data_IF_236174463042
#
_entry.id   IF_236174463042
#
_cell.length_a   1.000
_cell.length_b   1.000
_cell.length_c   1.000
_cell.angle_alpha   90.00
_cell.angle_beta   90.00
_cell.angle_gamma   90.00
#
_symmetry.space_group_name_H-M   'P 1'
#
loop_
_entity.id
_entity.type
_entity.pdbx_description
1 polymer ?
#
# COMPACT_ATOMS: atom_id res chain seq x y z
N UNK A 1 29.46 40.71 -55.21
CA UNK A 1 29.46 39.73 -56.15
C UNK A 1 29.96 37.91 -55.21
N UNK A 2 28.66 37.43 -54.78
CA UNK A 2 28.73 36.47 -54.34
C UNK A 2 29.55 35.29 -54.83
N UNK A 3 30.96 35.11 -54.13
CA UNK A 3 32.26 34.05 -54.10
C UNK A 3 31.12 32.73 -54.34
N UNK A 4 30.77 31.83 -55.19
CA UNK A 4 30.64 30.36 -54.87
C UNK A 4 30.95 29.20 -54.11
N UNK A 5 30.57 29.29 -53.12
CA UNK A 5 31.61 27.97 -51.84
C UNK A 5 31.08 26.58 -52.70
N UNK A 6 32.10 25.83 -52.46
CA UNK A 6 31.64 24.68 -53.59
C UNK A 6 30.97 23.94 -51.91
N UNK A 7 29.90 23.30 -52.50
CA UNK A 7 28.95 22.39 -52.34
C UNK A 7 29.22 21.47 -51.41
N UNK A 8 29.50 21.47 -49.72
CA UNK A 8 30.23 20.32 -49.19
C UNK A 8 29.22 18.98 -48.56
N UNK A 9 28.09 19.65 -49.41
CA UNK A 9 27.31 18.41 -49.51
C UNK A 9 27.14 17.63 -50.37
N UNK A 10 27.31 17.48 -51.26
CA UNK A 10 27.45 16.52 -52.67
C UNK A 10 27.77 15.21 -52.91
N UNK A 11 26.73 14.13 -53.66
CA UNK A 11 27.17 12.83 -54.03
C UNK A 11 28.36 12.73 -54.68
N UNK A 12 28.81 14.08 -55.51
CA UNK A 12 30.06 14.27 -55.98
C UNK A 12 31.23 14.28 -55.17
N UNK A 13 31.75 14.88 -54.02
CA UNK A 13 32.82 15.01 -53.30
C UNK A 13 32.39 13.74 -52.42
N UNK A 14 34.28 12.91 -53.06
CA UNK A 14 34.52 11.71 -52.24
C UNK A 14 34.78 11.61 -50.88
N UNK A 15 35.00 12.54 -50.19
CA UNK A 15 35.01 13.02 -48.53
C UNK A 15 33.77 12.66 -47.91
N UNK A 16 32.62 13.20 -48.39
CA UNK A 16 31.48 13.18 -48.35
C UNK A 16 30.21 12.07 -48.41
N UNK A 17 31.16 11.37 -49.81
CA UNK A 17 30.41 9.84 -50.07
C UNK A 17 31.19 9.17 -49.35
N UNK A 18 32.28 8.71 -48.83
CA UNK A 18 32.73 8.13 -48.46
C UNK A 18 32.19 8.34 -46.30
N UNK A 19 32.74 9.47 -46.09
CA UNK A 19 31.38 9.96 -44.54
C UNK A 19 30.34 9.38 -44.57
N UNK A 20 29.21 10.14 -45.36
CA UNK A 20 28.28 9.42 -45.40
C UNK A 20 27.76 7.61 -45.34
N UNK A 21 28.92 7.03 -46.26
CA UNK A 21 28.74 5.65 -46.74
C UNK A 21 29.37 4.93 -45.23
N UNK A 22 30.48 4.84 -44.44
CA UNK A 22 30.81 5.25 -43.58
C UNK A 22 29.93 4.75 -42.23
N UNK A 23 29.40 6.02 -41.97
CA UNK A 23 28.14 6.03 -40.69
C UNK A 23 26.80 5.45 -41.42
N UNK A 24 26.38 5.08 -43.08
CA UNK A 24 25.16 4.23 -42.73
C UNK A 24 25.87 3.12 -42.70
N UNK A 25 26.96 2.36 -42.98
CA UNK A 25 27.77 1.00 -42.74
C UNK A 25 27.77 1.11 -41.38
N UNK A 26 28.21 1.69 -40.41
CA UNK A 26 28.20 1.49 -38.65
C UNK A 26 26.78 1.08 -38.40
N UNK A 27 25.62 2.05 -38.49
CA UNK A 27 24.20 2.39 -38.20
C UNK A 27 23.79 0.75 -38.42
N UNK A 28 24.14 0.35 -39.85
CA UNK A 28 23.50 -0.84 -40.77
C UNK A 28 23.95 -2.16 -39.47
N UNK A 29 25.33 -2.09 -38.97
CA UNK A 29 25.72 -2.87 -38.84
C UNK A 29 25.45 -3.26 -37.44
N UNK A 30 25.15 -1.95 -36.63
CA UNK A 30 24.94 -1.99 -34.80
C UNK A 30 23.47 -2.53 -35.26
N UNK A 31 22.46 -1.86 -36.08
CA UNK A 31 21.35 -2.74 -36.40
C UNK A 31 21.30 -3.97 -36.62
N UNK A 32 21.64 -4.62 -37.30
CA UNK A 32 21.90 -5.99 -37.50
C UNK A 32 22.15 -6.75 -36.49
N UNK A 33 23.31 -6.34 -35.93
CA UNK A 33 23.91 -7.16 -34.48
C UNK A 33 23.23 -6.71 -33.13
N UNK A 34 21.90 -5.97 -33.07
CA UNK A 34 21.22 -5.54 -32.20
C UNK A 34 19.79 -6.54 -32.19
N UNK A 35 19.29 -6.26 -33.30
CA UNK A 35 18.02 -7.00 -33.86
C UNK A 35 17.97 -8.48 -34.29
N UNK A 36 19.04 -8.51 -35.42
CA UNK A 36 19.36 -10.20 -35.85
C UNK A 36 20.03 -10.68 -34.78
N UNK A 37 21.32 -10.68 -34.77
CA UNK A 37 22.46 -11.70 -34.23
C UNK A 37 22.51 -11.49 -32.60
N UNK A 38 22.16 -10.66 -32.11
CA UNK A 38 22.20 -10.66 -30.49
C UNK A 38 20.32 -11.62 -29.85
N UNK A 39 19.40 -11.67 -30.55
CA UNK A 39 18.17 -12.45 -30.35
C UNK A 39 18.19 -13.39 -30.97
N UNK A 40 19.17 -13.98 -31.90
CA UNK A 40 19.34 -15.51 -33.00
C UNK A 40 20.28 -16.16 -32.08
N UNK A 41 21.30 -15.74 -31.34
CA UNK A 41 22.58 -15.50 -30.31
C UNK A 41 22.34 -16.28 -29.22
N UNK A 42 20.79 -15.52 -28.16
CA UNK A 42 20.51 -15.64 -26.98
C UNK A 42 19.02 -16.40 -26.87
N UNK A 43 18.77 -17.32 -26.88
CA UNK A 43 16.73 -18.27 -26.78
C UNK A 43 16.50 -17.60 -25.12
N UNK A 44 16.92 -16.22 -24.06
CA UNK A 44 16.36 -16.31 -23.00
C UNK A 44 15.13 -15.55 -23.28
N UNK A 45 14.11 -16.38 -22.46
CA UNK A 45 12.62 -15.72 -22.18
C UNK A 45 13.19 -14.15 -21.83
N UNK A 46 13.95 -13.75 -21.24
CA UNK A 46 14.25 -12.23 -20.73
C UNK A 46 14.64 -11.41 -21.05
N UNK A 47 14.24 -11.61 -23.05
CA UNK A 47 14.09 -10.24 -23.74
C UNK A 47 12.52 -9.91 -23.80
N UNK A 48 11.50 -10.12 -23.46
CA UNK A 48 10.21 -9.64 -23.14
C UNK A 48 10.16 -8.23 -22.92
N UNK A 49 11.07 -7.78 -22.13
CA UNK A 49 11.13 -6.64 -21.45
C UNK A 49 12.06 -5.38 -21.84
N UNK A 50 11.35 -4.17 -22.58
CA UNK A 50 11.91 -3.41 -23.02
C UNK A 50 12.82 -2.13 -22.05
N UNK A 51 12.52 -2.46 -21.20
CA UNK A 51 13.05 -1.74 -19.96
C UNK A 51 14.32 -2.40 -19.51
N UNK A 52 14.61 -3.97 -19.76
CA UNK A 52 16.33 -4.47 -19.11
C UNK A 52 16.54 -4.13 -20.31
N UNK A 53 16.15 -4.38 -21.80
CA UNK A 53 17.28 -3.79 -22.70
C UNK A 53 17.66 -2.66 -23.08
N UNK A 54 17.40 -1.65 -22.31
CA UNK A 54 17.58 -0.32 -22.26
C UNK A 54 18.99 -0.28 -20.75
N UNK A 55 18.40 -0.59 -20.18
CA UNK A 55 19.04 -1.05 -18.74
C UNK A 55 20.93 -1.94 -18.88
N UNK A 56 20.54 -2.69 -20.14
CA UNK A 56 22.00 -3.37 -19.84
C UNK A 56 22.88 -2.38 -21.04
N UNK A 57 21.87 -1.90 -22.26
CA UNK A 57 22.83 -0.71 -23.09
C UNK A 57 23.35 0.36 -22.00
N UNK A 58 22.34 1.24 -21.08
CA UNK A 58 23.18 1.59 -20.00
C UNK A 58 24.50 1.45 -19.19
N UNK A 59 25.17 0.40 -19.30
CA UNK A 59 26.03 -0.60 -18.73
C UNK A 59 25.84 -0.70 -17.19
N UNK A 60 24.61 -0.98 -16.47
CA UNK A 60 24.06 -1.42 -15.42
C UNK A 60 24.39 -3.24 -15.28
N UNK A 61 24.99 -3.48 -14.27
CA UNK A 61 24.98 -5.40 -14.43
C UNK A 61 24.21 -5.93 -14.45
N UNK A 62 23.79 -6.70 -15.29
CA UNK A 62 22.99 -8.22 -15.55
C UNK A 62 22.54 -8.55 -14.69
N UNK A 63 23.22 -8.67 -13.44
CA UNK A 63 22.69 -9.41 -11.44
C UNK A 63 23.09 -8.71 -10.92
N UNK A 64 22.05 -7.56 -10.89
CA UNK A 64 21.53 -7.62 -9.04
C UNK A 64 21.21 -8.41 -8.13
N UNK A 65 20.50 -9.17 -9.26
CA UNK A 65 20.08 -10.69 -8.49
C UNK A 65 20.62 -12.09 -8.49
N UNK A 66 21.81 -11.75 -8.88
CA UNK A 66 23.03 -12.96 -9.03
C UNK A 66 22.56 -14.06 -7.08
N UNK A 67 23.25 -13.01 -6.54
CA UNK A 67 22.82 -13.76 -5.25
C UNK A 67 21.73 -12.47 -4.28
N UNK A 68 20.40 -12.71 -4.66
CA UNK A 68 19.56 -11.95 -3.79
C UNK A 68 19.81 -12.54 -2.12
N UNK A 69 20.39 -12.06 -1.63
CA UNK A 69 20.79 -12.63 -0.38
C UNK A 69 19.13 -13.38 0.15
N UNK A 70 19.05 -14.51 1.15
CA UNK A 70 17.96 -14.54 1.14
C UNK A 70 17.67 -14.04 2.20
N UNK A 71 16.11 -13.55 1.82
CA UNK A 71 15.21 -12.49 2.74
C UNK A 71 15.34 -13.04 3.95
N UNK A 72 15.88 -11.56 4.78
CA UNK A 72 15.87 -11.80 6.26
C UNK A 72 14.83 -12.39 6.75
N UNK A 73 14.36 -13.01 7.74
CA UNK A 73 13.34 -13.52 8.00
C UNK A 73 13.07 -12.93 9.20
N UNK A 74 11.23 -12.21 9.06
CA UNK A 74 11.46 -10.95 10.20
C UNK A 74 11.80 -11.63 11.97
N UNK A 75 11.59 -11.31 12.53
CA UNK A 75 12.40 -11.48 14.52
C UNK A 75 10.85 -11.62 14.42
N UNK A 76 9.95 -11.47 14.26
CA UNK A 76 8.06 -11.45 14.64
C UNK A 76 7.44 -11.45 13.62
N UNK A 77 6.15 -12.21 13.68
CA UNK A 77 4.89 -12.62 13.20
C UNK A 77 4.23 -11.26 12.65
N UNK A 78 4.63 -10.80 11.02
CA UNK A 78 4.09 -9.78 10.47
C UNK A 78 3.17 -10.04 9.26
N UNK A 79 2.26 -8.64 9.37
CA UNK A 79 0.96 -9.15 8.47
C UNK A 79 1.44 -9.83 6.97
N UNK A 80 0.17 -11.16 6.67
CA UNK A 80 1.20 -12.18 5.50
C UNK A 80 0.01 -11.68 4.55
N UNK A 81 -1.01 -10.82 5.21
CA UNK A 81 -2.23 -10.10 4.34
C UNK A 81 -1.64 -8.87 3.23
N UNK A 82 -2.05 -9.72 1.85
CA UNK A 82 -1.67 -8.93 0.44
C UNK A 82 -2.94 -8.08 0.26
N UNK A 83 -3.09 -6.90 -0.08
CA UNK A 83 -4.30 -6.21 0.02
C UNK A 83 -4.69 -5.85 -1.61
N UNK A 84 -5.28 -6.84 -2.29
CA UNK A 84 -5.72 -6.89 -3.54
C UNK A 84 -6.82 -6.22 -3.90
N UNK A 85 -7.34 -5.56 -5.13
CA UNK A 85 -8.38 -4.99 -5.72
C UNK A 85 -9.74 -6.24 -5.51
N UNK A 86 -9.31 -7.89 -5.63
CA UNK A 86 -10.06 -8.77 -5.95
C UNK A 86 -9.81 -9.41 -4.62
N UNK A 87 -9.43 -9.18 -3.30
CA UNK A 87 -9.03 -9.26 -2.17
C UNK A 87 -10.17 -10.36 -1.56
N UNK A 88 -11.22 -9.33 -1.85
CA UNK A 88 -12.88 -9.89 -1.22
C UNK A 88 -13.51 -10.56 -2.40
N UNK A 89 -13.54 -10.89 -3.20
CA UNK A 89 -14.61 -11.04 -4.45
C UNK A 89 -15.13 -12.32 -4.13
N UNK A 90 -14.74 -13.14 -2.74
CA UNK A 90 -15.55 -14.29 -1.92
C UNK A 90 -16.59 -13.88 -1.03
N UNK A 91 -16.90 -12.17 -0.64
CA UNK A 91 -17.08 -11.65 0.36
C UNK A 91 -18.49 -11.11 -0.38
N UNK A 92 -18.88 -10.79 -1.52
CA UNK A 92 -20.12 -10.31 -2.18
C UNK A 92 -20.71 -11.33 -2.71
N UNK A 93 -20.29 -12.42 -2.62
CA UNK A 93 -21.96 -13.92 -2.67
C UNK A 93 -22.87 -13.22 -1.78
N UNK A 94 -24.25 -13.82 -2.06
CA UNK A 94 -24.91 -12.95 -1.73
C UNK A 94 -25.69 -13.40 -0.53
N UNK A 95 -24.88 -14.32 0.60
CA UNK A 95 -25.50 -15.26 1.79
C UNK A 95 -24.42 -14.39 2.57
N UNK A 96 -23.12 -14.29 2.20
CA UNK A 96 -22.04 -13.56 3.24
C UNK A 96 -22.29 -12.89 4.19
N UNK A 97 -23.30 -11.46 4.01
CA UNK A 97 -23.60 -10.60 4.84
C UNK A 97 -24.55 -11.49 5.73
N UNK A 98 -25.50 -12.20 5.57
CA UNK A 98 -26.34 -12.92 6.49
C UNK A 98 -25.36 -14.02 7.36
N UNK A 99 -24.53 -14.75 6.92
CA UNK A 99 -23.17 -15.64 7.50
C UNK A 99 -22.34 -14.79 8.60
N UNK A 100 -22.16 -13.31 8.06
CA UNK A 100 -21.25 -12.94 9.10
C UNK A 100 -22.11 -12.07 10.03
N UNK A 101 -23.61 -11.72 10.01
CA UNK A 101 -24.11 -11.17 11.18
C UNK A 101 -24.29 -12.44 11.89
N UNK A 102 -24.85 -13.36 11.63
CA UNK A 102 -24.81 -15.24 12.71
C UNK A 102 -23.36 -14.64 13.23
N UNK A 103 -22.15 -14.99 12.49
CA UNK A 103 -21.17 -14.95 13.61
C UNK A 103 -20.46 -14.07 13.92
N UNK A 104 -21.16 -12.05 13.96
CA UNK A 104 -21.12 -11.33 14.83
C UNK A 104 -21.54 -11.23 16.26
N UNK A 105 -22.81 -12.45 16.45
CA UNK A 105 -23.23 -12.24 17.61
C UNK A 105 -22.55 -12.37 18.72
N UNK A 106 -21.46 -13.06 18.51
CA UNK A 106 -20.18 -13.24 19.44
C UNK A 106 -19.90 -12.23 19.63
N UNK A 107 -19.43 -11.00 19.22
CA UNK A 107 -18.50 -9.55 19.02
C UNK A 107 -19.24 -8.55 19.30
N UNK A 108 -20.47 -8.31 19.45
CA UNK A 108 -21.48 -7.49 20.10
C UNK A 108 -21.66 -7.32 21.28
N UNK A 109 -21.11 -7.56 22.18
CA UNK A 109 -20.79 -7.32 23.50
C UNK A 109 -19.89 -6.82 23.68
N UNK A 110 -18.72 -6.00 22.97
CA UNK A 110 -18.13 -5.33 22.82
C UNK A 110 -18.04 -4.25 22.17
N UNK A 111 -18.27 -4.95 20.61
CA UNK A 111 -18.38 -4.07 19.31
C UNK A 111 -19.66 -3.47 19.54
N UNK A 112 -20.66 -3.87 20.26
CA UNK A 112 -21.82 -3.43 20.61
C UNK A 112 -22.28 -3.74 18.87
N UNK A 113 -24.06 -4.00 19.11
CA UNK A 113 -24.96 -4.51 18.13
C UNK A 113 -25.58 -4.15 16.87
N UNK A 114 -25.04 -2.87 16.91
CA UNK A 114 -24.86 -2.83 15.63
C UNK A 114 -23.57 -1.94 15.24
N UNK A 115 -21.96 -2.66 15.59
CA UNK A 115 -20.89 -2.07 15.36
C UNK A 115 -20.85 -0.87 15.87
N UNK A 116 -21.29 -0.69 17.01
CA UNK A 116 -21.31 0.78 17.71
C UNK A 116 -20.83 0.33 19.06
N UNK A 117 -19.77 0.71 19.62
CA UNK A 117 -19.05 0.43 20.89
C UNK A 117 -19.46 1.56 21.93
N UNK A 118 -19.89 1.02 23.02
CA UNK A 118 -20.24 1.58 24.24
C UNK A 118 -18.75 1.67 25.38
N UNK A 119 -18.16 0.49 24.84
CA UNK A 119 -17.14 0.06 25.91
C UNK A 119 -15.44 0.33 25.13
N UNK A 120 -15.63 1.37 24.91
CA UNK A 120 -13.63 1.67 24.30
C UNK A 120 -13.26 1.33 23.37
N UNK A 121 -14.09 -0.17 22.93
CA UNK A 121 -13.47 -0.91 21.64
C UNK A 121 -13.54 -0.42 20.35
N UNK A 122 -13.05 -0.53 19.45
CA UNK A 122 -13.46 0.13 17.94
C UNK A 122 -14.73 -0.14 17.60
N UNK A 123 -15.18 0.90 16.98
CA UNK A 123 -16.35 1.09 16.20
C UNK A 123 -15.77 0.12 14.77
N UNK A 124 -16.52 -0.87 14.32
CA UNK A 124 -16.81 -1.77 12.83
C UNK A 124 -17.91 -1.43 12.25
N UNK A 125 -18.56 -0.55 12.79
CA UNK A 125 -20.05 -0.01 11.58
C UNK A 125 -19.27 0.59 10.67
N UNK A 126 -19.48 0.19 9.50
CA UNK A 126 -19.48 0.44 8.30
C UNK A 126 -17.80 0.99 7.72
N UNK A 127 -17.32 0.25 8.62
CA UNK A 127 -15.39 0.13 8.52
C UNK A 127 -15.27 -0.49 6.95
N UNK A 128 -14.25 -0.55 6.55
CA UNK A 128 -14.11 -0.82 5.92
C UNK A 128 -13.61 -2.28 5.41
N UNK A 129 -14.10 -3.10 4.82
CA UNK A 129 -14.06 -4.68 4.53
C UNK A 129 -12.55 -5.06 4.47
N UNK A 130 -11.68 -4.53 3.82
CA UNK A 130 -9.81 -5.12 3.48
C UNK A 130 -9.45 -4.61 4.84
N UNK A 131 -9.89 -3.54 5.47
CA UNK A 131 -9.09 -3.44 6.94
C UNK A 131 -9.85 -4.30 7.98
N UNK A 132 -11.20 -4.60 8.09
CA UNK A 132 -11.84 -5.14 8.80
C UNK A 132 -10.54 -7.29 8.95
N UNK A 133 -11.38 -7.06 7.50
CA UNK A 133 -10.18 -8.47 7.07
C UNK A 133 -8.90 -8.88 7.46
N UNK A 134 -7.90 -7.84 7.17
CA UNK A 134 -6.66 -7.68 7.63
C UNK A 134 -6.49 -7.84 9.15
N UNK A 135 -6.68 -7.32 9.84
CA UNK A 135 -6.75 -7.22 11.37
C UNK A 135 -7.26 -8.22 11.87
N UNK A 136 -8.14 -9.26 11.60
CA UNK A 136 -8.91 -10.46 11.62
C UNK A 136 -7.48 -11.03 11.43
N UNK A 137 -7.12 -11.42 10.14
CA UNK A 137 -5.89 -12.25 10.05
C UNK A 137 -4.92 -12.13 10.69
N UNK A 138 -4.49 -10.66 10.86
CA UNK A 138 -3.38 -10.60 11.69
C UNK A 138 -3.33 -11.12 13.09
N UNK A 139 -4.60 -10.98 13.76
CA UNK A 139 -4.86 -11.54 14.54
C UNK A 139 -4.75 -13.19 14.80
N UNK A 140 -5.40 -13.81 14.08
CA UNK A 140 -5.19 -15.14 13.86
C UNK A 140 -3.33 -15.25 13.90
N UNK A 141 -2.82 -15.22 12.90
CA UNK A 141 -1.33 -15.26 12.57
C UNK A 141 -0.33 -14.70 13.59
N UNK A 142 -1.02 -14.11 14.87
CA UNK A 142 -0.15 -13.55 15.80
C UNK A 142 0.94 -11.95 15.41
N UNK A 143 0.56 -12.37 13.92
CA UNK A 143 1.03 -10.87 13.87
C UNK A 143 0.56 -9.12 14.36
N UNK A 144 -0.58 -9.37 14.69
CA UNK A 144 -1.16 -8.70 15.86
C UNK A 144 -1.52 -9.45 17.13
N UNK A 145 -1.21 -8.43 18.29
CA UNK A 145 -1.73 -9.41 19.48
C UNK A 145 -2.55 -8.58 20.59
N UNK A 146 -3.35 -9.39 20.71
CA UNK A 146 -4.43 -9.09 21.56
C UNK A 146 -4.88 -10.54 22.80
N UNK A 147 -5.20 -10.27 23.99
CA UNK A 147 -5.61 -11.04 24.96
C UNK A 147 -6.82 -11.56 25.00
N UNK A 148 -8.08 -10.82 24.12
CA UNK A 148 -8.85 -10.50 23.85
C UNK A 148 -9.44 -11.38 22.41
N UNK A 149 -8.98 -10.24 21.52
CA UNK A 149 -8.96 -10.67 19.97
C UNK A 149 -8.92 -12.15 19.24
N UNK A 150 -7.58 -12.69 19.83
CA UNK A 150 -6.99 -13.93 19.43
C UNK A 150 -7.94 -15.43 20.09
N UNK A 151 -8.11 -15.41 21.01
CA UNK A 151 -9.58 -16.29 21.47
C UNK A 151 -10.86 -16.16 21.00
N UNK A 152 -11.23 -15.06 20.53
CA UNK A 152 -12.60 -14.94 19.78
C UNK A 152 -12.84 -14.96 18.52
N UNK A 153 -11.48 -15.24 17.68
CA UNK A 153 -11.23 -16.05 16.41
C UNK A 153 -10.94 -17.28 16.32
N UNK A 154 -10.56 -18.19 17.44
CA UNK A 154 -10.33 -19.36 17.67
C UNK A 154 -11.56 -20.42 16.59
N UNK A 155 -11.50 -20.88 15.97
CA UNK A 155 -11.75 -22.00 15.26
C UNK A 155 -12.51 -21.28 13.64
N UNK A 156 -12.31 -19.90 13.64
CA UNK A 156 -13.02 -19.08 12.39
C UNK A 156 -12.16 -19.20 11.02
N UNK A 157 -12.64 -19.82 9.88
CA UNK A 157 -12.21 -20.07 8.59
C UNK A 157 -11.87 -18.34 7.79
N UNK A 158 -10.89 -18.54 7.22
CA UNK A 158 -11.23 -17.65 6.00
C UNK A 158 -12.17 -16.97 5.62
N UNK A 159 -13.27 -17.82 5.10
CA UNK A 159 -15.01 -17.37 4.58
C UNK A 159 -15.08 -16.78 5.60
N UNK A 160 -15.43 -17.11 7.34
CA UNK A 160 -15.93 -16.73 8.28
C UNK A 160 -15.29 -15.37 8.50
N UNK A 161 -14.14 -14.57 8.09
CA UNK A 161 -13.40 -13.43 8.37
C UNK A 161 -14.06 -12.90 6.91
N UNK A 162 -14.07 -13.04 5.85
CA UNK A 162 -14.71 -12.24 5.00
C UNK A 162 -15.87 -11.92 5.10
N UNK A 163 -16.61 -12.52 5.79
CA UNK A 163 -18.54 -12.81 6.01
C UNK A 163 -18.40 -11.57 7.11
N UNK A 164 -17.50 -11.55 7.85
CA UNK A 164 -17.47 -11.00 9.04
C UNK A 164 -17.16 -9.45 9.13
N UNK A 165 -15.86 -9.64 7.95
CA UNK A 165 -15.69 -8.16 6.92
C UNK A 165 -16.90 -7.38 6.50
N UNK A 166 -17.75 -8.44 5.48
CA UNK A 166 -18.69 -7.57 4.55
C UNK A 166 -19.97 -6.92 5.61
N UNK A 167 -19.81 -8.04 6.57
CA UNK A 167 -21.22 -8.03 7.63
C UNK A 167 -20.84 -6.15 7.90
N UNK A 168 -19.72 -5.99 8.81
CA UNK A 168 -19.65 -4.90 9.46
C UNK A 168 -19.84 -3.81 8.41
N UNK A 169 -18.96 -3.82 7.27
CA UNK A 169 -18.64 -3.17 6.47
C UNK A 169 -20.03 -2.81 5.57
N UNK A 170 -21.50 -3.55 5.66
CA UNK A 170 -22.83 -3.07 5.11
C UNK A 170 -23.20 -2.72 6.76
N UNK A 171 -23.06 -2.35 7.23
CA UNK A 171 -24.04 -1.48 8.16
C UNK A 171 -23.35 -0.14 8.25
N UNK A 172 -24.70 0.29 8.43
CA UNK A 172 -24.41 1.97 8.28
C UNK A 172 -23.32 2.91 9.22
N UNK A 173 -22.53 3.61 8.48
CA UNK A 173 -21.32 4.89 9.38
C UNK A 173 -22.56 5.74 10.15
N UNK A 174 -22.25 6.03 11.32
CA UNK A 174 -22.88 6.90 12.26
C UNK A 174 -22.23 8.39 11.12
N UNK A 175 -22.79 9.53 10.38
CA UNK A 175 -22.56 10.24 9.67
C UNK A 175 -21.36 11.09 11.03
N UNK A 176 -20.25 11.42 10.47
CA UNK A 176 -18.84 12.33 11.32
C UNK A 176 -20.21 13.50 11.56
N UNK A 177 -19.72 14.43 12.38
CA UNK A 177 -20.68 15.69 12.38
C UNK A 177 -19.55 16.88 11.23
N UNK A 178 -20.08 17.55 11.30
CA UNK A 178 -18.90 18.68 10.97
C UNK A 178 -17.67 19.02 11.67
N UNK A 179 -16.71 18.73 10.98
CA UNK A 179 -15.18 18.08 11.64
C UNK A 179 -14.44 20.08 12.13
N UNK A 180 -14.83 20.06 13.54
CA UNK A 180 -13.73 21.46 13.73
C UNK A 180 -12.48 21.68 12.83
N UNK A 181 -11.55 22.24 13.28
CA UNK A 181 -10.58 22.78 11.98
C UNK A 181 -10.00 21.53 12.39
N UNK A 182 -9.08 20.55 11.72
CA UNK A 182 -8.05 19.71 11.92
C UNK A 182 -6.77 20.29 13.15
N UNK A 183 -6.73 20.00 13.82
CA UNK A 183 -5.29 20.42 14.58
C UNK A 183 -4.17 20.34 13.33
N UNK A 184 -2.80 21.00 13.52
CA UNK A 184 -2.14 21.02 12.18
C UNK A 184 -1.09 19.51 12.11
N UNK A 185 -1.08 18.60 13.15
CA UNK A 185 -0.92 17.56 12.95
C UNK A 185 -1.80 16.49 12.13
N UNK A 186 -2.97 16.50 12.26
CA UNK A 186 -3.84 15.70 11.28
C UNK A 186 -3.97 16.95 9.64
N UNK A 187 -4.16 17.69 9.84
CA UNK A 187 -4.28 18.48 8.52
C UNK A 187 -3.38 18.35 7.74
N UNK A 188 -2.33 18.92 8.37
CA UNK A 188 -0.52 18.86 7.19
C UNK A 188 0.05 18.14 8.07
N UNK A 189 0.22 17.38 8.83
CA UNK A 189 1.47 16.74 9.23
C UNK A 189 2.64 17.43 9.76
N UNK A 190 3.92 17.13 10.03
CA UNK A 190 5.14 17.87 10.29
C UNK A 190 6.12 16.88 9.24
N UNK A 191 6.07 17.68 7.65
CA UNK A 191 7.29 16.73 6.85
C UNK A 191 8.30 16.53 7.46
N UNK A 192 8.70 17.72 7.88
CA UNK A 192 10.27 18.21 8.53
C UNK A 192 10.75 16.59 9.22
N UNK A 193 9.58 16.35 10.14
CA UNK A 193 9.70 14.88 11.10
C UNK A 193 9.29 13.58 10.33
N UNK A 194 9.10 13.58 9.07
CA UNK A 194 8.79 12.49 8.50
C UNK A 194 6.55 12.15 8.69
N UNK A 195 6.29 13.08 9.27
CA UNK A 195 4.87 12.82 9.61
C UNK A 195 3.76 13.48 8.22
N UNK A 196 3.09 12.63 7.38
CA UNK A 196 2.40 13.33 6.86
C UNK A 196 0.87 13.21 7.03
N UNK A 197 -0.04 14.04 6.34
CA UNK A 197 -1.19 14.18 6.61
C UNK A 197 -2.34 13.07 6.71
N UNK A 198 -2.66 13.09 7.51
CA UNK A 198 -3.50 11.73 7.75
C UNK A 198 -4.72 11.41 6.93
N UNK A 199 -5.17 12.53 6.43
CA UNK A 199 -6.54 12.62 5.94
C UNK A 199 -5.80 11.62 4.24
N UNK A 200 -4.49 12.00 4.01
CA UNK A 200 -3.62 11.37 2.55
C UNK A 200 -3.72 9.77 2.47
N UNK A 201 -4.12 8.87 3.71
CA UNK A 201 -4.42 7.59 3.52
C UNK A 201 -5.53 7.34 4.42
N UNK A 202 -6.04 8.40 5.26
CA UNK A 202 -7.54 7.79 6.10
C UNK A 202 -8.56 8.93 5.69
N UNK A 203 -8.67 9.57 4.26
CA UNK A 203 -9.79 10.67 4.31
C UNK A 203 -11.20 9.94 3.63
N UNK A 204 -12.07 10.43 3.72
CA UNK A 204 -13.55 9.99 3.49
C UNK A 204 -13.51 9.84 1.62
N UNK A 205 -12.99 10.94 1.19
CA UNK A 205 -13.23 10.83 -0.64
C UNK A 205 -11.71 9.86 -0.91
N UNK A 206 -10.86 9.80 -0.67
CA UNK A 206 -9.48 9.11 -0.85
C UNK A 206 -8.73 7.95 -0.26
N UNK A 207 -9.53 7.46 0.42
CA UNK A 207 -8.74 5.95 1.47
C UNK A 207 -7.59 5.11 0.97
N UNK A 208 -6.38 5.06 1.11
CA UNK A 208 -5.23 4.11 1.16
C UNK A 208 -6.15 2.88 1.04
N UNK A 209 -6.09 1.80 0.63
CA UNK A 209 -6.33 0.27 0.48
C UNK A 209 -5.75 -0.31 1.56
N UNK A 210 -6.89 -0.90 2.88
CA UNK A 210 -6.32 -1.39 3.87
C UNK A 210 -6.55 -0.32 4.82
N UNK A 211 -6.09 1.12 4.80
CA UNK A 211 -6.35 2.08 5.74
C UNK A 211 -7.60 2.05 6.32
N UNK A 212 -7.50 2.14 7.87
CA UNK A 212 -9.26 1.77 8.53
C UNK A 212 -9.74 3.54 8.53
N UNK A 213 -10.47 3.72 8.26
CA UNK A 213 -11.77 4.64 8.87
C UNK A 213 -11.64 5.14 9.97
N UNK A 214 -11.21 6.26 10.32
CA UNK A 214 -10.93 6.90 11.61
C UNK A 214 -11.84 7.55 12.15
N UNK A 215 -12.69 8.57 12.03
CA UNK A 215 -13.68 9.31 12.02
C UNK A 215 -14.71 8.67 12.99
N UNK A 216 -15.27 9.35 14.09
CA UNK A 216 -16.14 8.04 14.94
C UNK A 216 -15.75 7.29 16.20
N UNK A 217 -14.63 7.00 15.93
CA UNK A 217 -13.44 5.69 16.08
C UNK A 217 -13.73 6.32 17.79
N UNK A 218 -13.80 5.73 19.31
CA UNK A 218 -13.07 5.83 20.89
C UNK A 218 -11.86 6.81 20.79
N UNK A 219 -11.98 7.19 21.92
CA UNK A 219 -10.51 8.26 22.21
C UNK A 219 -9.15 7.47 22.55
N UNK A 220 -9.86 6.38 23.60
CA UNK A 220 -9.04 5.66 24.38
C UNK A 220 -8.15 4.76 23.22
N UNK A 221 -9.41 4.16 22.25
CA UNK A 221 -8.83 3.35 21.25
C UNK A 221 -7.87 3.85 20.32
N UNK A 222 -8.35 4.72 19.52
CA UNK A 222 -7.30 5.59 18.95
C UNK A 222 -5.60 6.08 19.41
N UNK A 223 -5.71 6.29 20.62
CA UNK A 223 -4.97 6.86 21.27
C UNK A 223 -4.13 5.45 21.69
N UNK A 224 -4.31 4.57 22.40
CA UNK A 224 -3.70 3.55 22.49
C UNK A 224 -2.89 2.28 20.97
N UNK A 225 -3.70 2.79 19.86
CA UNK A 225 -3.31 2.31 18.59
C UNK A 225 -1.71 3.16 18.16
N UNK A 226 -2.25 4.85 18.14
CA UNK A 226 -1.41 5.05 17.90
C UNK A 226 -0.07 4.89 19.01
N UNK A 227 -0.19 5.01 20.03
CA UNK A 227 1.00 4.44 21.08
C UNK A 227 1.51 3.18 21.07
N UNK A 228 0.97 2.50 20.52
CA UNK A 228 1.36 0.82 20.24
C UNK A 228 1.82 0.87 18.78
N UNK A 229 1.95 1.41 18.14
CA UNK A 229 2.65 2.19 16.42
C UNK A 229 3.94 2.54 17.22
N UNK A 230 4.09 3.95 18.10
CA UNK A 230 5.28 4.85 18.30
C UNK A 230 6.00 3.53 19.20
N UNK A 231 5.58 3.01 20.16
CA UNK A 231 6.60 1.94 20.83
C UNK A 231 6.59 0.75 20.54
N UNK A 232 6.34 0.84 18.53
CA UNK A 232 6.66 -0.19 18.36
C UNK A 232 5.78 -2.09 18.71
N UNK A 233 4.93 -1.72 19.69
CA UNK A 233 4.16 -3.24 20.27
C UNK A 233 3.40 -3.66 19.36
N UNK A 234 2.42 -2.51 18.13
CA UNK A 234 2.02 -3.07 17.02
C UNK A 234 2.65 -2.77 15.67
N UNK A 235 3.17 -3.62 15.60
CA UNK A 235 4.15 -3.87 14.13
C UNK A 235 3.37 -4.36 12.78
N UNK A 236 1.66 -4.64 12.91
CA UNK A 236 1.43 -5.18 11.54
C UNK A 236 0.89 -4.30 10.67
N UNK A 237 1.48 -3.24 10.24
CA UNK A 237 1.61 -1.85 9.32
C UNK A 237 2.03 -2.66 8.32
N UNK A 238 2.35 -2.91 7.10
CA UNK A 238 2.52 -3.24 5.60
C UNK A 238 3.73 -1.86 5.19
N UNK A 239 4.92 -2.04 5.23
CA UNK A 239 5.93 -1.05 5.00
C UNK A 239 6.18 -0.21 6.36
N UNK A 240 5.86 -0.58 7.23
CA UNK A 240 5.72 0.51 8.97
C UNK A 240 5.26 1.82 8.73
N UNK A 241 4.91 1.58 7.96
CA UNK A 241 4.18 2.88 7.68
C UNK A 241 3.13 3.47 8.63
N UNK A 242 2.88 3.49 9.74
CA UNK A 242 2.12 4.02 10.72
C UNK A 242 3.15 3.78 11.91
N UNK A 243 4.52 3.02 11.83
CA UNK A 243 4.97 3.20 12.87
C UNK A 243 6.10 4.32 12.97
N UNK A 244 6.66 4.84 11.13
CA UNK A 244 7.39 5.37 10.92
C UNK A 244 6.26 6.97 11.13
N UNK A 245 5.10 7.02 11.10
CA UNK A 245 4.32 7.98 11.55
C UNK A 245 4.34 8.41 13.12
N UNK A 246 3.95 7.54 13.73
CA UNK A 246 3.58 7.37 15.43
C UNK A 246 5.01 7.50 15.84
N UNK A 247 5.92 7.51 15.70
CA UNK A 247 7.45 7.47 16.71
C UNK A 247 8.00 8.16 16.24
N UNK A 248 7.45 9.36 15.49
CA UNK A 248 7.99 10.85 15.54
C UNK A 248 6.49 11.59 16.02
N UNK A 249 5.32 11.54 16.27
CA UNK A 249 4.73 12.43 17.08
C UNK A 249 5.34 12.36 18.80
N UNK A 250 4.32 13.54 18.64
CA UNK A 250 5.00 13.90 20.24
C UNK A 250 3.52 13.73 21.60
N UNK A 251 3.54 13.30 22.33
CA UNK A 251 2.20 12.37 23.56
C UNK A 251 1.27 13.47 23.24
N UNK A 252 1.24 15.07 23.10
CA UNK A 252 0.29 15.89 22.67
C UNK A 252 -0.56 15.67 21.40
N UNK A 253 0.84 15.65 20.56
CA UNK A 253 0.11 15.14 18.96
C UNK A 253 -0.49 13.79 18.98
N UNK A 254 -0.18 12.53 19.88
CA UNK A 254 -1.18 11.75 19.66
C UNK A 254 -2.45 11.84 20.53
N UNK A 255 -2.26 12.52 21.51
CA UNK A 255 -3.64 12.97 22.50
C UNK A 255 -4.61 14.11 21.03
N UNK A 256 -3.96 15.13 20.31
CA UNK A 256 -4.98 15.49 19.52
C UNK A 256 -5.23 14.86 18.50
N UNK A 257 -4.78 14.23 17.78
CA UNK A 257 -5.16 13.87 16.69
C UNK A 257 -6.10 12.23 17.18
N UNK A 258 -6.21 11.60 18.16
CA UNK A 258 -6.78 10.68 18.99
C UNK A 258 -8.51 11.73 19.11
N UNK A 259 -8.26 12.78 19.77
CA UNK A 259 -9.37 13.93 20.50
C UNK A 259 -10.19 13.73 19.15
N UNK A 260 -9.57 14.82 18.11
CA UNK A 260 -9.97 14.73 16.64
C UNK A 260 -10.74 13.83 15.90
N UNK A 261 -10.38 12.96 15.54
CA UNK A 261 -11.19 11.88 15.33
C UNK A 261 -12.33 11.44 15.90
N UNK A 262 -12.20 11.55 17.78
CA UNK A 262 -13.30 11.19 18.45
C UNK A 262 -14.70 12.00 18.35
N UNK A 263 -14.59 13.59 18.10
CA UNK A 263 -16.02 14.80 17.96
C UNK A 263 -16.78 13.78 17.29
N UNK A 264 -17.43 13.47 17.88
CA UNK A 264 -19.24 13.54 18.03
C UNK A 264 -19.75 14.68 18.54
N UNK A 265 -19.65 15.84 17.91
CA UNK A 265 -20.57 17.13 18.50
C UNK A 265 -21.92 17.25 17.61
#
# INVERSE_FOLDING_TARGET
>A
MNADRPRLISLRNPWFTASAGALSLLFVFSAWVGFVWLPSAQDDALFKGLLNAICSAAGAPRAWLGEASPPVPPKAPVSSVVLTPGMLEGASAGGSIGRGATLALRCTMCHGARGVSAANTPNLAGQYAPSIYKELRDFQSGARTSAIMVPMLAGLGDQDLRDLSAYYAALPRDSAPEMYPAPDIVATGSPMRNIAPCESCHGAMATKLGAPWLALQPREYLKSQLEAFAGGSRHNDISAQMRNIARNMTPDEINAAASYYTQNR
#
